data_IF_620203427168
#
_entry.id   IF_620203427168
#
_cell.length_a   1.000
_cell.length_b   1.000
_cell.length_c   1.000
_cell.angle_alpha   90.00
_cell.angle_beta   90.00
_cell.angle_gamma   90.00
#
_symmetry.space_group_name_H-M   'P 1'
#
loop_
_entity.id
_entity.type
_entity.pdbx_description
1 polymer ?
#
# COMPACT_ATOMS: atom_id res chain seq x y z
N UNK A 1 21.65 21.89 -8.74
CA UNK A 1 21.10 22.44 -10.08
C UNK A 1 19.99 22.00 -10.82
N UNK A 2 20.24 22.13 -11.92
CA UNK A 2 18.65 21.77 -12.59
C UNK A 2 18.09 20.32 -12.82
N UNK A 3 19.70 20.05 -12.78
CA UNK A 3 19.35 17.92 -12.77
C UNK A 3 18.91 17.46 -11.36
N UNK A 4 19.29 17.97 -10.28
CA UNK A 4 18.72 17.89 -9.10
C UNK A 4 17.77 18.30 -8.54
N UNK A 5 17.29 19.31 -9.41
CA UNK A 5 15.61 19.32 -9.19
C UNK A 5 14.69 18.63 -10.02
N UNK A 6 15.74 18.52 -10.64
CA UNK A 6 14.37 16.89 -12.19
C UNK A 6 14.78 15.41 -10.72
N UNK A 7 15.59 15.39 -10.78
CA UNK A 7 15.54 14.21 -9.81
C UNK A 7 14.40 13.90 -8.74
N UNK A 8 14.52 15.08 -7.57
CA UNK A 8 13.14 15.50 -6.84
C UNK A 8 12.04 15.34 -7.87
N UNK A 9 11.96 16.23 -8.52
CA UNK A 9 10.22 15.90 -9.43
C UNK A 9 9.92 14.74 -9.35
N UNK A 10 10.99 13.89 -9.87
CA UNK A 10 10.80 12.44 -10.40
C UNK A 10 10.41 11.49 -9.48
N UNK A 11 11.44 11.77 -8.49
CA UNK A 11 11.30 10.75 -6.93
C UNK A 11 9.51 11.31 -6.50
N UNK A 12 8.90 12.82 -6.31
CA UNK A 12 7.82 12.95 -6.16
C UNK A 12 6.59 12.27 -6.88
N UNK A 13 6.81 12.48 -8.38
CA UNK A 13 5.66 11.69 -9.55
C UNK A 13 5.96 10.47 -9.30
N UNK A 14 6.73 9.51 -8.82
CA UNK A 14 7.12 8.48 -8.30
C UNK A 14 6.16 7.64 -7.11
N UNK A 15 6.65 8.94 -6.22
CA UNK A 15 5.64 8.68 -5.12
C UNK A 15 4.27 8.87 -5.21
N UNK A 16 4.02 9.80 -5.58
CA UNK A 16 2.29 10.05 -5.78
C UNK A 16 2.08 9.35 -6.77
N UNK A 17 2.13 8.60 -7.74
CA UNK A 17 1.58 7.85 -8.87
C UNK A 17 1.90 6.11 -8.03
N UNK A 18 2.39 5.66 -7.35
CA UNK A 18 2.20 4.81 -6.57
C UNK A 18 1.05 4.91 -5.91
N UNK A 19 0.06 3.54 -6.27
CA UNK A 19 -1.01 3.24 -5.77
C UNK A 19 -1.52 2.13 -5.01
N UNK A 20 -1.48 2.36 -3.93
CA UNK A 20 -1.94 1.16 -2.78
C UNK A 20 -3.45 -0.02 -4.16
N UNK A 21 -3.47 -0.60 -4.08
CA UNK A 21 -4.58 -2.05 -4.87
C UNK A 21 -5.09 -2.78 -3.57
N UNK A 22 -6.44 -2.34 -3.80
CA UNK A 22 -7.43 -2.99 -3.11
C UNK A 22 -7.51 -4.73 -3.55
N UNK A 23 -7.54 -5.52 -2.27
CA UNK A 23 -8.51 -7.13 -2.50
C UNK A 23 -9.74 -7.26 -2.88
N UNK A 24 -11.07 -7.65 -3.50
CA UNK A 24 -12.26 -7.76 -3.09
C UNK A 24 -12.39 -8.64 -2.80
N UNK A 25 -11.72 -9.78 -2.28
CA UNK A 25 -11.83 -10.81 -1.07
C UNK A 25 -11.81 -10.49 0.20
N UNK A 26 -10.34 -10.20 0.43
CA UNK A 26 -10.22 -9.82 1.80
C UNK A 26 -9.62 -8.95 2.28
N UNK A 27 -10.48 -7.78 1.51
CA UNK A 27 -10.26 -5.90 1.80
C UNK A 27 -9.20 -5.41 2.20
N UNK A 28 -7.96 -6.45 1.97
CA UNK A 28 -6.53 -5.59 2.33
C UNK A 28 -6.48 -4.54 1.44
N UNK A 29 -5.38 -3.50 1.38
CA UNK A 29 -5.09 -2.49 0.67
C UNK A 29 -3.79 -2.51 0.59
N UNK A 30 -2.53 -2.97 0.13
CA UNK A 30 -1.14 -2.90 -0.24
C UNK A 30 -0.68 -2.30 -1.36
N UNK A 31 0.77 -1.85 -1.54
CA UNK A 31 1.61 -1.34 -2.81
C UNK A 31 1.94 -3.09 -3.21
N UNK A 32 1.96 -2.72 -5.19
CA UNK A 32 2.58 -3.80 -5.60
C UNK A 32 1.79 -5.05 -5.45
N UNK A 33 0.43 -4.66 -5.08
CA UNK A 33 -0.18 -6.50 -4.99
C UNK A 33 -0.85 -7.18 -5.62
N UNK A 34 0.10 -7.92 -6.35
CA UNK A 34 -0.40 -9.15 -7.26
C UNK A 34 -2.01 -9.42 -7.18
N UNK A 35 -2.60 -9.08 -8.05
CA UNK A 35 -4.04 -9.23 -8.17
C UNK A 35 -4.47 -10.37 -9.89
N UNK A 36 -5.46 -10.92 -9.63
CA UNK A 36 -5.41 -11.36 -10.88
C UNK A 36 -6.66 -10.96 -11.54
N UNK A 37 -6.80 -10.87 -13.03
CA UNK A 37 -8.22 -10.46 -13.47
C UNK A 37 -9.66 -10.42 -12.82
N UNK A 38 -9.62 -11.61 -11.61
CA UNK A 38 -11.13 -11.31 -10.84
C UNK A 38 -10.35 -10.14 -9.34
N UNK A 39 -9.54 -9.54 -9.55
CA UNK A 39 -9.46 -8.82 -8.58
C UNK A 39 -8.85 -9.11 -7.17
N UNK A 40 -8.90 -10.39 -6.93
CA UNK A 40 -8.50 -11.00 -5.80
C UNK A 40 -6.66 -11.34 -5.53
N UNK A 41 -6.38 -11.32 -4.30
CA UNK A 41 -4.48 -11.16 -4.29
C UNK A 41 -4.38 -12.81 -3.86
N UNK A 42 -3.37 -12.80 -4.35
CA UNK A 42 -2.17 -14.30 -4.34
C UNK A 42 -2.66 -15.20 -3.03
N UNK A 43 -2.62 -14.47 -1.71
CA UNK A 43 -3.07 -14.76 -0.41
C UNK A 43 -4.62 -15.31 -0.63
N UNK A 44 -5.78 -14.77 -1.16
CA UNK A 44 -6.87 -15.39 -1.37
C UNK A 44 -7.11 -16.30 -2.15
N UNK A 45 -6.18 -16.23 -3.32
CA UNK A 45 -6.00 -17.87 -4.35
C UNK A 45 -5.18 -18.29 -3.69
N UNK A 46 -4.41 -18.41 -2.86
CA UNK A 46 -3.89 -19.84 -2.44
C UNK A 46 -4.45 -20.31 -1.37
N UNK A 47 -5.40 -20.17 -0.09
CA UNK A 47 -6.30 -20.14 0.63
C UNK A 47 -7.22 -20.95 0.07
N UNK A 48 -7.96 -20.76 -1.06
CA UNK A 48 -8.86 -21.01 -1.91
C UNK A 48 -8.43 -22.27 -3.31
N UNK A 49 -6.81 -22.60 -3.21
CA UNK A 49 -6.87 -23.45 -4.10
C UNK A 49 -7.26 -24.87 -3.98
N UNK A 50 -7.91 -25.35 -3.11
CA UNK A 50 -8.30 -26.45 -2.64
C UNK A 50 -9.66 -26.94 -2.38
N UNK A 51 -10.22 -25.20 -2.31
CA UNK A 51 -11.57 -24.67 -2.01
C UNK A 51 -12.78 -25.30 -2.80
N UNK A 52 -13.40 -27.32 -2.07
CA UNK A 52 -14.98 -27.22 -3.06
C UNK A 52 -15.65 -26.12 -3.48
N UNK A 53 -16.30 -26.44 -5.04
CA UNK A 53 -16.84 -25.63 -5.55
C UNK A 53 -18.11 -25.17 -4.52
N UNK A 54 -18.94 -26.01 -3.39
CA UNK A 54 -20.03 -26.18 -2.66
C UNK A 54 -19.89 -25.06 -1.39
N UNK A 55 -18.74 -24.31 -1.51
CA UNK A 55 -17.87 -24.01 0.10
C UNK A 55 -17.57 -22.51 -0.55
N UNK A 56 -18.16 -21.71 0.70
CA UNK A 56 -17.58 -20.08 0.55
C UNK A 56 -16.03 -20.08 0.30
N UNK A 57 -15.87 -19.06 -0.24
CA UNK A 57 -14.22 -18.42 -0.22
C UNK A 57 -14.05 -18.21 1.59
N UNK A 58 -12.78 -18.59 1.55
CA UNK A 58 -12.23 -17.90 3.25
C UNK A 58 -12.64 -17.07 3.38
N UNK A 59 -12.01 -15.70 2.82
CA UNK A 59 -12.76 -14.09 3.04
C UNK A 59 -13.89 -14.23 1.90
N UNK A 60 -15.14 -14.47 3.45
CA UNK A 60 -16.48 -13.71 2.38
C UNK A 60 -17.50 -13.66 3.77
N UNK A 61 -18.70 -13.04 3.37
CA UNK A 61 -19.58 -12.64 3.94
C UNK A 61 -20.31 -14.14 4.36
N UNK A 62 -20.14 -15.25 4.30
CA UNK A 62 -20.78 -16.14 4.38
C UNK A 62 -20.52 -17.36 5.18
N UNK A 63 -18.90 -16.58 6.10
CA UNK A 63 -18.23 -17.44 6.88
C UNK A 63 -17.81 -16.54 7.53
N UNK A 64 -18.34 -15.11 8.00
CA UNK A 64 -18.19 -14.25 8.86
C UNK A 64 -16.92 -13.86 8.93
N UNK A 65 -16.16 -13.59 7.58
CA UNK A 65 -15.28 -13.70 6.99
C UNK A 65 -14.80 -12.49 6.57
N UNK A 66 -15.73 -11.64 6.17
CA UNK A 66 -15.97 -10.18 5.61
C UNK A 66 -16.56 -9.27 6.26
N UNK A 67 -15.50 -8.31 7.14
CA UNK A 67 -16.66 -7.18 8.10
C UNK A 67 -17.40 -5.47 7.48
N UNK A 68 -17.36 -6.39 6.01
CA UNK A 68 -18.23 -4.92 5.20
C UNK A 68 -17.67 -3.71 5.07
N UNK A 69 -18.24 -3.16 5.34
CA UNK A 69 -18.12 -1.62 5.22
C UNK A 69 -17.99 -0.72 6.61
N UNK A 70 -17.00 -0.24 7.25
CA UNK A 70 -17.05 0.94 8.43
C UNK A 70 -18.33 1.54 8.69
N UNK A 71 -19.25 1.00 9.74
CA UNK A 71 -20.71 1.67 10.04
C UNK A 71 -20.66 3.61 9.91
N UNK A 72 -21.34 4.17 9.57
CA UNK A 72 -21.53 5.27 9.41
C UNK A 72 -21.52 5.97 10.88
N UNK A 73 -21.65 5.19 11.95
CA UNK A 73 -22.28 5.65 13.34
C UNK A 73 -21.27 5.93 13.92
N UNK A 74 -19.67 5.34 13.53
CA UNK A 74 -18.55 5.17 14.27
C UNK A 74 -17.77 6.47 13.96
N UNK A 75 -17.07 7.26 14.34
CA UNK A 75 -16.14 8.60 14.31
C UNK A 75 -14.98 7.69 13.31
N UNK A 76 -14.18 9.12 12.52
CA UNK A 76 -13.19 8.58 12.13
C UNK A 76 -12.47 8.61 12.81
N UNK A 77 -11.33 8.14 12.45
CA UNK A 77 -9.80 7.49 13.05
C UNK A 77 -9.13 8.90 12.90
N UNK A 78 -8.13 9.51 13.99
CA UNK A 78 -7.67 10.32 14.23
C UNK A 78 -5.99 9.61 13.54
N UNK A 79 -5.29 10.58 13.23
CA UNK A 79 -4.13 10.28 12.37
C UNK A 79 -3.66 9.01 13.55
N UNK A 80 -3.10 9.48 14.98
CA UNK A 80 -2.96 8.58 15.76
C UNK A 80 -3.53 7.73 16.01
N UNK A 81 -4.62 7.68 16.10
CA UNK A 81 -5.43 6.36 16.25
C UNK A 81 -5.05 5.05 15.07
N UNK A 82 -5.06 5.56 13.56
CA UNK A 82 -4.86 4.99 12.47
C UNK A 82 -3.30 4.58 12.90
N UNK A 83 -2.84 5.15 12.93
CA UNK A 83 -1.48 4.85 13.74
C UNK A 83 -0.67 3.97 14.47
N UNK A 84 -1.64 4.10 15.32
CA UNK A 84 -1.99 2.91 16.70
C UNK A 84 -2.30 1.44 16.40
N UNK A 85 -3.34 1.31 15.38
CA UNK A 85 -3.82 0.02 15.14
C UNK A 85 -3.65 0.06 14.02
N UNK A 86 -2.74 0.48 13.27
CA UNK A 86 -2.41 0.24 11.87
C UNK A 86 -0.79 -1.19 12.16
N UNK A 87 -1.29 -2.41 11.37
CA UNK A 87 -0.23 -3.35 11.44
C UNK A 87 1.05 -2.99 11.04
N UNK A 88 0.98 -1.79 10.07
CA UNK A 88 2.36 -1.20 9.53
C UNK A 88 2.36 -0.10 9.35
N UNK A 89 3.28 0.77 9.76
CA UNK A 89 3.10 2.07 9.50
C UNK A 89 4.20 2.44 8.84
N UNK A 90 4.09 3.13 6.96
CA UNK A 90 5.24 3.46 6.41
C UNK A 90 6.26 5.09 6.64
N UNK A 91 6.99 5.21 7.23
CA UNK A 91 7.59 6.19 7.24
C UNK A 91 8.38 6.89 6.49
N UNK A 92 8.29 7.72 5.24
CA UNK A 92 9.46 7.92 4.28
C UNK A 92 9.76 9.55 4.67
N UNK A 93 11.49 9.37 4.86
CA UNK A 93 12.01 10.62 5.17
C UNK A 93 12.95 10.86 4.26
N UNK A 94 13.16 12.03 3.77
CA UNK A 94 14.03 12.60 2.81
C UNK A 94 15.02 14.01 3.86
N UNK A 95 16.37 13.14 3.75
CA UNK A 95 17.43 14.01 4.30
C UNK A 95 18.40 14.16 3.65
N UNK A 96 18.90 15.30 3.82
CA UNK A 96 20.05 16.23 3.00
C UNK A 96 21.18 15.98 4.09
N UNK A 97 22.21 14.99 3.55
CA UNK A 97 23.38 14.81 4.71
C UNK A 97 23.87 16.17 4.02
N UNK A 98 24.63 16.58 5.08
CA UNK A 98 25.99 17.49 4.98
C UNK A 98 27.08 16.93 4.80
N UNK A 99 27.85 17.13 3.70
CA UNK A 99 29.14 15.92 4.02
C UNK A 99 29.42 14.74 2.63
N UNK A 100 28.37 14.61 1.86
CA UNK A 100 28.52 14.07 0.45
C UNK A 100 29.01 14.76 -0.19
N UNK A 101 30.16 14.10 -0.95
CA UNK A 101 31.28 14.77 -2.01
C UNK A 101 30.16 16.12 -3.11
N UNK A 102 30.24 16.77 -3.03
CA UNK A 102 29.94 18.31 -4.03
C UNK A 102 30.22 17.71 -5.33
N UNK A 103 29.12 17.52 -6.19
CA UNK A 103 29.77 17.12 -7.57
C UNK A 103 30.80 17.91 -8.14
N UNK A 104 31.83 17.47 -8.09
CA UNK A 104 33.16 18.15 -8.70
C UNK A 104 32.57 19.12 -9.73
N UNK A 105 32.84 20.38 -9.50
CA UNK A 105 32.80 21.37 -10.66
C UNK A 105 33.45 21.49 -11.22
N UNK A 106 34.88 20.58 -11.64
CA UNK A 106 35.88 20.84 -12.22
C UNK A 106 37.11 21.55 -12.00
N UNK A 107 38.50 21.78 -12.62
CA UNK A 107 39.15 23.22 -12.37
C UNK A 107 39.17 23.47 -13.84
N UNK A 108 38.86 25.10 -13.24
CA UNK A 108 38.90 25.93 -14.55
C UNK A 108 40.54 25.98 -15.17
#
# INVERSE_FOLDING_TARGET
>A
SEEDQALVREFYTALTDDKMHSCIRCQERWFDMKRNSSKSCSRCISRDRERAPNKPCFFSAANNLDFGKVPSNLPDLTMVEEMLIARVHVHVKVLQVRGAQYKYRGHV
#
